data_IF_626505826787
#
_entry.id   IF_626505826787
#
_cell.length_a   1.000
_cell.length_b   1.000
_cell.length_c   1.000
_cell.angle_alpha   90.00
_cell.angle_beta   90.00
_cell.angle_gamma   90.00
#
_symmetry.space_group_name_H-M   'P 1'
#
loop_
_entity.id
_entity.type
_entity.pdbx_description
1 polymer ?
#
# COMPACT_ATOMS: atom_id res chain seq x y z
N UNK A 1 -9.05 15.02 21.72
CA UNK A 1 -9.11 13.70 21.26
C UNK A 1 -8.17 13.73 19.89
N UNK A 2 -7.48 13.09 19.55
CA UNK A 2 -6.69 12.77 17.94
C UNK A 2 -8.39 12.96 16.88
N UNK A 3 -9.12 12.12 16.91
CA UNK A 3 -10.52 12.10 16.34
C UNK A 3 -11.10 13.41 15.93
N UNK A 4 -11.21 14.36 16.93
CA UNK A 4 -12.24 15.50 17.09
C UNK A 4 -10.99 16.37 16.30
N UNK A 5 -9.78 16.35 16.23
CA UNK A 5 -9.24 17.25 15.61
C UNK A 5 -9.07 17.21 13.71
N UNK A 6 -9.30 15.30 13.79
CA UNK A 6 -8.94 15.19 11.84
C UNK A 6 -10.83 14.85 11.09
N UNK A 7 -11.61 15.17 11.71
CA UNK A 7 -13.03 14.89 11.72
C UNK A 7 -13.51 14.95 9.95
N UNK A 8 -12.84 16.01 9.46
CA UNK A 8 -12.91 16.34 8.06
C UNK A 8 -11.90 15.39 7.24
N UNK A 9 -11.11 14.95 7.71
CA UNK A 9 -10.19 13.49 7.17
C UNK A 9 -10.67 12.28 7.19
N UNK A 10 -11.83 11.94 8.11
CA UNK A 10 -12.02 10.62 9.05
C UNK A 10 -12.89 10.65 7.50
N UNK A 11 -12.56 9.24 6.69
CA UNK A 11 -13.43 8.36 6.06
C UNK A 11 -15.07 8.63 6.17
N UNK A 12 -15.99 8.68 5.73
CA UNK A 12 -17.27 8.78 5.27
C UNK A 12 -17.46 7.21 5.53
N UNK A 13 -17.72 6.64 6.07
CA UNK A 13 -17.72 4.98 6.68
C UNK A 13 -19.50 4.24 6.18
N UNK A 14 -20.64 5.13 6.34
CA UNK A 14 -21.63 5.17 5.28
C UNK A 14 -21.42 4.73 4.32
N UNK A 15 -20.98 5.95 3.09
CA UNK A 15 -20.74 6.03 2.03
C UNK A 15 -20.38 4.52 1.34
N UNK A 16 -19.21 4.37 2.40
CA UNK A 16 -18.44 2.59 1.93
C UNK A 16 -19.26 1.74 1.10
N UNK A 17 -20.12 1.20 2.04
CA UNK A 17 -20.53 -0.24 1.54
C UNK A 17 -21.51 0.45 0.24
N UNK A 18 -22.23 1.65 0.34
CA UNK A 18 -22.88 1.93 -0.74
C UNK A 18 -22.41 2.11 -2.17
N UNK A 19 -21.28 2.30 -2.09
CA UNK A 19 -19.94 2.06 -3.39
C UNK A 19 -19.53 0.85 -3.45
N UNK A 20 -19.80 -0.04 -2.88
CA UNK A 20 -19.01 -1.49 -2.49
C UNK A 20 -17.71 -1.89 -2.11
N UNK A 21 -16.87 -0.59 -1.23
CA UNK A 21 -16.19 -0.53 -0.50
C UNK A 21 -16.15 -1.08 0.40
N UNK A 22 -15.21 -2.20 0.66
CA UNK A 22 -15.08 -2.89 1.84
C UNK A 22 -14.69 -1.42 3.20
N UNK A 23 -15.43 -1.82 4.64
CA UNK A 23 -14.96 -0.37 5.58
C UNK A 23 -13.44 -0.59 5.76
N UNK A 24 -13.02 -2.01 6.06
CA UNK A 24 -11.84 -2.10 6.80
C UNK A 24 -10.50 -2.26 5.75
N UNK A 25 -9.37 -1.84 6.22
CA UNK A 25 -8.26 -1.95 5.81
C UNK A 25 -7.24 -3.24 5.55
N UNK A 26 -7.77 -4.33 5.55
CA UNK A 26 -7.73 -5.39 5.29
C UNK A 26 -6.98 -5.86 4.49
N UNK A 27 -7.53 -5.45 3.04
CA UNK A 27 -6.66 -5.59 1.85
C UNK A 27 -5.35 -4.62 1.41
N UNK A 28 -5.95 -3.35 2.00
CA UNK A 28 -5.03 -2.39 1.93
C UNK A 28 -3.27 -2.70 3.09
N UNK A 29 -3.57 -3.42 4.14
CA UNK A 29 -2.97 -3.83 4.90
C UNK A 29 -1.83 -5.06 4.38
N UNK A 30 -2.43 -6.24 4.12
CA UNK A 30 -2.09 -7.11 2.92
C UNK A 30 -0.90 -6.88 1.68
N UNK A 31 -1.52 -5.65 1.25
CA UNK A 31 -0.48 -5.24 -0.23
C UNK A 31 0.88 -4.74 0.76
N UNK A 32 0.39 -4.06 1.86
CA UNK A 32 1.59 -3.36 2.60
C UNK A 32 2.90 -3.95 3.07
N UNK A 33 1.96 -5.55 3.63
CA UNK A 33 2.86 -6.56 4.09
C UNK A 33 3.56 -7.08 2.70
N UNK A 34 2.95 -7.92 1.73
CA UNK A 34 3.33 -8.20 0.83
C UNK A 34 4.77 -7.30 -0.13
N UNK A 35 4.23 -6.16 -0.29
CA UNK A 35 5.11 -5.10 -1.00
C UNK A 35 5.91 -4.67 -0.29
N UNK A 36 6.23 -4.21 0.86
CA UNK A 36 7.23 -3.80 2.02
C UNK A 36 7.52 -4.00 3.05
N UNK A 37 6.76 -4.80 3.78
CA UNK A 37 6.94 -5.96 5.37
C UNK A 37 7.56 -7.03 4.85
N UNK A 38 7.44 -8.31 4.15
CA UNK A 38 8.32 -9.11 3.83
C UNK A 38 9.46 -8.71 3.58
N UNK A 39 9.72 -8.06 2.48
CA UNK A 39 11.24 -7.90 1.62
C UNK A 39 11.78 -6.57 2.77
N UNK A 40 11.44 -5.29 2.69
CA UNK A 40 12.57 -4.30 3.17
C UNK A 40 12.40 -3.95 5.01
N UNK A 41 11.19 -5.21 5.75
CA UNK A 41 11.52 -4.44 6.88
C UNK A 41 12.06 -5.92 7.84
N UNK A 42 12.06 -7.30 7.02
CA UNK A 42 12.38 -8.48 8.02
C UNK A 42 14.08 -8.34 7.98
N UNK A 43 15.27 -7.55 7.77
CA UNK A 43 16.05 -7.98 8.27
C UNK A 43 16.87 -6.60 9.10
N UNK A 44 16.17 -5.66 9.49
CA UNK A 44 16.97 -4.58 9.84
C UNK A 44 17.78 -3.80 8.90
N UNK A 45 17.05 -3.81 7.18
CA UNK A 45 17.91 -3.02 6.71
C UNK A 45 17.49 -1.84 6.67
N UNK A 46 18.37 -0.68 6.42
CA UNK A 46 18.17 0.94 6.02
C UNK A 46 18.11 0.95 4.67
N UNK A 47 16.97 1.58 4.04
CA UNK A 47 17.19 1.49 2.60
C UNK A 47 17.27 3.10 2.23
N UNK A 48 18.01 3.63 1.78
CA UNK A 48 17.73 5.20 0.94
C UNK A 48 16.75 5.53 0.53
N UNK A 49 15.72 6.48 0.20
CA UNK A 49 14.43 6.29 0.46
C UNK A 49 14.32 6.19 -1.08
N UNK A 50 15.50 6.48 -2.26
CA UNK A 50 14.72 6.22 -3.66
C UNK A 50 15.17 5.09 -4.03
N UNK A 51 15.29 4.17 -3.10
CA UNK A 51 16.18 3.08 -3.53
C UNK A 51 14.95 1.57 -2.57
N UNK A 52 14.18 2.45 -1.73
CA UNK A 52 13.13 1.98 -0.94
C UNK A 52 11.82 1.50 -1.70
N UNK A 53 11.56 2.97 -2.59
CA UNK A 53 10.80 3.28 -3.46
C UNK A 53 10.48 2.64 -5.13
N UNK A 54 12.22 2.69 -5.34
CA UNK A 54 12.06 1.59 -6.59
C UNK A 54 11.92 0.10 -6.02
N UNK A 55 12.01 -0.25 -4.94
CA UNK A 55 11.62 -1.72 -4.58
C UNK A 55 10.40 -2.00 -4.53
N UNK A 56 9.58 -1.29 -4.00
CA UNK A 56 8.00 -1.52 -4.00
C UNK A 56 7.88 -0.77 -5.16
N UNK A 57 8.04 -0.44 -6.28
CA UNK A 57 7.48 -0.06 -7.41
C UNK A 57 7.71 -1.08 -7.96
N UNK A 58 8.82 -2.05 -8.02
CA UNK A 58 9.21 -3.51 -8.58
C UNK A 58 8.78 -4.11 -7.98
N UNK A 59 8.52 -4.19 -6.99
CA UNK A 59 7.31 -4.93 -6.41
C UNK A 59 6.35 -5.29 -6.56
N UNK A 60 5.30 -4.11 -6.87
CA UNK A 60 3.83 -3.97 -6.93
C UNK A 60 3.77 -4.12 -8.58
N UNK A 61 5.17 -4.21 -9.41
CA UNK A 61 4.75 -4.27 -10.75
C UNK A 61 4.64 -5.96 -11.01
N UNK A 62 5.55 -6.44 -10.21
CA UNK A 62 5.80 -8.08 -10.14
C UNK A 62 3.96 -8.58 -9.55
N UNK A 63 3.66 -8.35 -8.65
CA UNK A 63 2.10 -8.60 -8.26
C UNK A 63 1.06 -8.72 -9.17
N UNK A 64 1.16 -7.43 -9.59
CA UNK A 64 0.02 -7.31 -10.49
C UNK A 64 0.39 -8.26 -12.29
N UNK A 65 1.48 -8.68 -11.75
CA UNK A 65 1.95 -9.31 -13.41
C UNK A 65 2.31 -8.65 -14.48
N UNK A 66 3.00 -7.23 -14.28
CA UNK A 66 2.82 -6.17 -15.35
C UNK A 66 4.53 -5.69 -15.30
N UNK A 67 5.36 -7.48 -15.24
CA UNK A 67 6.41 -7.21 -15.35
C UNK A 67 6.97 -7.31 -17.12
N UNK A 68 6.52 -7.55 -17.71
CA UNK A 68 6.23 -7.50 -19.09
C UNK A 68 6.23 -6.18 -19.80
N UNK A 69 5.49 -6.00 -19.27
CA UNK A 69 4.67 -4.57 -19.97
C UNK A 69 5.51 -3.20 -19.18
N UNK A 70 6.47 -3.66 -18.07
CA UNK A 70 7.25 -2.29 -17.85
C UNK A 70 8.69 -2.68 -18.70
N UNK A 71 8.99 -3.84 -18.72
CA UNK A 71 10.17 -3.63 -19.79
C UNK A 71 9.66 -3.60 -21.14
N UNK A 72 8.54 -3.39 -21.89
CA UNK A 72 8.22 -3.37 -23.21
C UNK A 72 8.64 -2.29 -23.96
N UNK A 73 10.02 -2.36 -23.97
CA UNK A 73 10.60 -0.99 -24.85
C UNK A 73 11.08 -1.51 -25.89
#
# INVERSE_FOLDING_TARGET
>A
TCLHKHTSQIINYEKRPLAGKTIGSGRMEKGVDQTIGHRQKRKGLSWRDRGSRALGLLKMVELNHQWHTLWAF
#
